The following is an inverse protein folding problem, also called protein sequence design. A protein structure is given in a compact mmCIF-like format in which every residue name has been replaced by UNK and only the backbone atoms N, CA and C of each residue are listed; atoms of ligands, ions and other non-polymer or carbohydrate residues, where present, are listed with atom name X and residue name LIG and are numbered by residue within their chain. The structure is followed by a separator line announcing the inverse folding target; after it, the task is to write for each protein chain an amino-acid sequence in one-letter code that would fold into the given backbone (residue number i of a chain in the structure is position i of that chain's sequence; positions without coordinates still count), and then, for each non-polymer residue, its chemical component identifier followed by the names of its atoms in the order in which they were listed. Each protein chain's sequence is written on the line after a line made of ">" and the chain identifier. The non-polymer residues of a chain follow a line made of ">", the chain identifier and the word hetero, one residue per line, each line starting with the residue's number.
data_IF_449407029878
#
_entry.id   IF_449407029878
#
_cell.length_a   1.000
_cell.length_b   1.000
_cell.length_c   1.000
_cell.angle_alpha   90.00
_cell.angle_beta   90.00
_cell.angle_gamma   90.00
#
_symmetry.space_group_name_H-M   'P 1'
#
loop_
_entity.id
_entity.type
_entity.pdbx_description
1 polymer ?
#
# COMPACT_ATOMS: atom_id res chain seq x y z
N UNK A 1 -6.34 -1.15 -23.50
CA UNK A 1 -5.27 -0.16 -22.87
C UNK A 1 -4.32 -1.86 -22.39
N UNK A 2 -3.17 -1.58 -22.64
CA UNK A 2 -1.81 -2.64 -22.30
C UNK A 2 -1.24 -2.02 -20.91
N UNK A 3 -1.64 -1.88 -19.83
CA UNK A 3 -0.86 -1.99 -18.43
C UNK A 3 0.55 -2.15 -18.35
N UNK A 4 1.21 -1.38 -18.82
CA UNK A 4 2.71 -2.14 -18.67
C UNK A 4 2.98 -2.78 -17.36
N UNK A 5 3.28 -4.01 -17.80
CA UNK A 5 4.30 -4.71 -16.58
C UNK A 5 5.03 -4.73 -16.08
N UNK A 6 5.48 -3.10 -15.76
CA UNK A 6 6.78 -3.16 -15.04
C UNK A 6 6.54 -2.96 -13.82
N UNK A 7 7.04 -3.95 -13.09
CA UNK A 7 6.91 -4.64 -11.80
C UNK A 7 7.52 -3.27 -10.70
N UNK A 8 6.69 -3.06 -9.51
CA UNK A 8 6.56 -2.14 -8.84
C UNK A 8 8.47 -2.11 -7.69
N UNK A 9 8.36 -0.54 -8.28
CA UNK A 9 9.75 -0.46 -7.65
C UNK A 9 9.74 -0.63 -6.48
N UNK A 10 11.37 -0.99 -5.65
CA UNK A 10 11.26 -1.25 -4.52
C UNK A 10 11.01 0.05 -3.34
N UNK A 11 11.13 0.99 -3.80
CA UNK A 11 10.90 2.22 -2.94
C UNK A 11 8.68 2.07 -3.19
N UNK A 12 8.22 1.97 -3.81
CA UNK A 12 6.50 1.11 -3.68
C UNK A 12 6.57 0.54 -3.03
N UNK A 13 7.24 -0.67 -3.22
CA UNK A 13 7.09 -2.19 -1.94
C UNK A 13 7.33 -1.42 -0.52
N UNK A 14 8.12 -0.51 -1.08
CA UNK A 14 8.58 -0.24 1.00
C UNK A 14 7.33 0.68 1.32
N UNK A 15 6.97 1.25 0.46
CA UNK A 15 5.48 2.56 1.22
C UNK A 15 4.54 1.36 1.37
N UNK A 16 4.25 0.54 0.27
CA UNK A 16 2.90 -0.57 0.36
C UNK A 16 3.14 -1.19 1.23
N UNK A 17 3.91 -1.88 2.34
CA UNK A 17 4.42 -2.53 3.26
C UNK A 17 4.25 -1.69 4.80
N UNK A 18 4.96 -0.11 5.08
CA UNK A 18 4.55 0.69 5.81
C UNK A 18 3.44 0.84 6.02
N UNK A 19 2.27 0.87 4.93
CA UNK A 19 0.91 1.60 4.49
C UNK A 19 0.31 -0.04 5.11
N UNK A 20 0.52 -1.14 4.87
CA UNK A 20 -0.27 -2.10 5.46
C UNK A 20 0.07 -2.44 6.87
N UNK A 21 1.35 -2.06 7.34
CA UNK A 21 2.01 -2.06 8.62
C UNK A 21 0.94 -1.24 9.89
N UNK A 22 1.08 -0.05 9.12
CA UNK A 22 -0.06 1.03 9.51
C UNK A 22 -1.46 0.63 9.54
N UNK A 23 -2.11 -0.17 8.77
CA UNK A 23 -3.46 -0.41 9.42
C UNK A 23 -3.01 -1.79 9.68
N UNK A 24 -2.42 -2.71 10.45
CA UNK A 24 -2.36 -3.83 11.09
C UNK A 24 -2.09 -3.21 12.92
N UNK A 25 -0.76 -1.84 12.63
CA UNK A 25 -0.62 -1.80 13.78
C UNK A 25 -1.58 -0.85 14.92
N UNK A 26 -2.42 -0.02 14.30
CA UNK A 26 -3.45 0.49 14.70
C UNK A 26 -5.00 -0.14 15.09
N UNK A 27 -4.97 -0.56 16.38
CA UNK A 27 -6.25 -1.06 16.56
C UNK A 27 -7.70 -0.35 16.03
N UNK A 28 -7.41 1.04 15.60
CA UNK A 28 -8.15 1.60 14.80
C UNK A 28 -7.67 1.69 13.42
N UNK A 29 -8.31 1.40 12.25
CA UNK A 29 -7.87 1.29 10.62
C UNK A 29 -7.46 2.73 10.54
N UNK A 30 -6.38 3.21 10.84
CA UNK A 30 -5.64 4.55 10.78
C UNK A 30 -5.16 4.47 9.00
N UNK A 31 -6.04 4.88 8.13
CA UNK A 31 -5.86 5.03 6.60
C UNK A 31 -4.00 5.36 6.76
N UNK A 32 -3.10 5.46 5.34
CA UNK A 32 -2.22 6.07 4.93
C UNK A 32 -2.89 7.61 4.13
N UNK A 33 -2.37 8.41 4.46
CA UNK A 33 -2.68 9.66 3.74
C UNK A 33 -1.88 9.59 2.28
N UNK A 34 -2.85 10.33 1.51
CA UNK A 34 -1.49 10.67 0.05
C UNK A 34 -0.59 11.24 -0.07
N UNK A 35 0.00 12.25 0.91
CA UNK A 35 0.92 13.09 1.43
C UNK A 35 2.40 12.07 1.76
N UNK A 36 2.03 10.74 2.40
CA UNK A 36 2.76 10.00 2.77
C UNK A 36 3.76 8.99 1.74
N UNK A 37 2.41 8.66 0.42
CA UNK A 37 2.89 8.09 -0.39
C UNK A 37 3.16 8.54 -1.64
N UNK A 38 3.49 10.19 -1.58
CA UNK A 38 3.95 11.01 -2.66
C UNK A 38 3.60 10.56 -4.21
N UNK A 39 5.38 10.31 -4.78
CA UNK A 39 5.35 9.76 -6.09
C UNK A 39 4.93 8.36 -6.12
N UNK A 40 5.06 7.40 -5.36
CA UNK A 40 4.61 5.99 -5.54
C UNK A 40 3.05 5.85 -5.59
N UNK A 41 1.98 6.88 -4.57
CA UNK A 41 0.63 6.80 -5.44
C UNK A 41 0.19 6.46 -6.12
N UNK A 42 0.61 7.43 -7.29
CA UNK A 42 -0.44 7.23 -8.37
C UNK A 42 0.64 5.84 -9.39
N UNK A 43 1.28 5.40 -8.75
CA UNK A 43 2.24 4.54 -9.47
C UNK A 43 1.82 2.91 -8.62
N UNK A 44 0.80 2.80 -7.49
CA UNK A 44 0.08 1.73 -6.90
C UNK A 44 -0.89 1.86 -7.18
N UNK A 45 -1.84 3.11 -7.22
CA UNK A 45 -3.03 3.21 -7.82
C UNK A 45 -3.49 2.21 -9.13
N UNK A 46 -2.34 2.93 -10.04
CA UNK A 46 -2.91 2.67 -11.50
C UNK A 46 -2.20 1.18 -11.93
N UNK A 47 -1.83 0.25 -10.33
CA UNK A 47 -1.85 -0.96 -10.42
C UNK A 47 -2.82 -1.55 -10.20
N UNK A 48 -3.67 -0.97 -8.91
CA UNK A 48 -4.75 -1.47 -8.49
C UNK A 48 -4.35 -2.33 -7.20
N UNK A 49 -2.88 -1.98 -6.42
CA UNK A 49 -2.73 -2.12 -5.10
C UNK A 49 -2.75 -1.65 -4.20
N UNK A 50 -3.51 -0.23 -4.08
CA UNK A 50 -4.62 0.64 -3.05
C UNK A 50 -5.35 1.07 -4.22
N UNK A 51 -6.17 1.11 -3.07
CA UNK A 51 -7.88 1.86 -2.99
C UNK A 51 -7.56 3.26 -2.21
N UNK A 52 -7.92 4.63 -2.42
CA UNK A 52 -8.55 5.74 -2.27
C UNK A 52 -9.86 5.64 -1.58
N UNK A 53 -10.33 5.96 -0.50
CA UNK A 53 -11.66 6.45 0.32
C UNK A 53 -11.52 7.33 0.92
N UNK A 54 -12.61 8.32 0.73
CA UNK A 54 -13.09 9.41 1.45
C UNK A 54 -13.73 9.00 2.97
N UNK A 55 -13.10 9.66 3.98
CA UNK A 55 -13.13 8.74 5.59
C UNK A 55 -13.23 10.25 6.10
N UNK A 56 -14.28 10.42 7.54
CA UNK A 56 -14.43 11.78 7.85
C UNK A 56 -13.23 11.01 9.02
N UNK A 57 -11.92 11.74 9.59
CA UNK A 57 -11.01 11.53 10.30
C UNK A 57 -10.68 12.75 11.14
N UNK A 58 -11.01 13.01 12.53
CA UNK A 58 -10.91 14.10 13.13
C UNK A 58 -12.19 15.06 12.94
N UNK A 59 -13.04 14.51 11.78
CA UNK A 59 -14.43 15.67 12.45
C UNK A 59 -13.90 16.24 10.53
N UNK A 60 -12.98 15.86 10.03
CA UNK A 60 -12.56 16.54 8.71
C UNK A 60 -12.59 15.44 7.65
N UNK A 61 -13.31 15.32 6.58
CA UNK A 61 -13.31 14.74 5.03
C UNK A 61 -11.84 14.44 4.69
N UNK A 62 -11.76 13.27 4.61
CA UNK A 62 -9.76 13.52 4.60
C UNK A 62 -9.89 12.45 3.08
N UNK A 63 -9.31 12.24 2.15
CA UNK A 63 -8.88 10.73 1.51
C UNK A 63 -8.31 10.42 1.95
N UNK A 64 -7.89 8.88 2.22
CA UNK A 64 -7.45 8.15 2.48
C UNK A 64 -7.01 6.86 1.73
N UNK A 65 -6.09 6.14 1.85
CA UNK A 65 -5.39 5.01 1.54
C UNK A 65 -5.54 3.80 2.16
N UNK A 66 -6.25 2.99 1.27
CA UNK A 66 -6.39 1.04 2.27
C UNK A 66 -5.07 0.58 1.17
N UNK A 67 -5.00 -0.57 1.66
CA UNK A 67 -4.23 -1.54 0.65
C UNK A 67 -5.33 -2.48 0.03
N UNK A 68 -4.98 -3.05 -0.79
CA UNK A 68 -6.38 -3.49 -1.68
C UNK A 68 -5.21 -5.28 -1.54
N UNK A 69 -6.73 -5.73 -1.90
CA UNK A 69 -6.29 -7.55 -1.89
C UNK A 69 -4.93 -7.85 -2.62
N UNK A 70 -4.75 -6.99 -3.63
CA UNK A 70 -4.04 -7.04 -4.79
C UNK A 70 -2.78 -6.66 -3.99
N UNK A 71 -2.44 -5.83 -3.34
CA UNK A 71 -1.65 -5.56 -3.01
C UNK A 71 -0.93 -6.09 -1.60
N UNK A 72 -2.36 -6.91 -0.86
CA UNK A 72 -2.23 -7.84 0.34
C UNK A 72 -0.91 -8.78 -0.22
N UNK A 73 -2.00 -9.07 -1.34
CA UNK A 73 -1.33 -10.90 -1.64
C UNK A 73 0.33 -10.37 -2.56
N UNK A 74 0.51 -9.51 -3.17
CA UNK A 74 2.13 -8.42 -3.70
C UNK A 74 2.91 -8.88 -2.46
N UNK A 75 2.34 -8.18 -1.27
CA UNK A 75 3.01 -8.59 -0.15
C UNK A 75 3.59 -9.78 0.73
N UNK A 76 2.59 -10.57 0.67
CA UNK A 76 2.93 -12.43 0.93
C UNK A 76 3.60 -12.75 -0.02
N UNK A 77 3.32 -12.51 -1.23
CA UNK A 77 4.11 -13.33 -2.19
C UNK A 77 5.87 -12.84 -2.34
N UNK A 78 5.90 -11.68 -2.01
CA UNK A 78 7.68 -11.03 -1.52
C UNK A 78 8.03 -11.59 -0.03
N UNK A 79 7.33 -11.70 0.74
CA UNK A 79 7.81 -12.42 2.14
C UNK A 79 7.97 -13.84 1.86
N UNK A 80 7.00 -14.61 0.99
CA UNK A 80 7.38 -16.17 0.38
C UNK A 80 8.61 -15.91 -0.41
N UNK A 81 8.51 -15.36 -1.14
CA UNK A 81 10.19 -15.48 -1.94
C UNK A 81 11.32 -14.75 -1.50
N UNK A 82 11.23 -14.55 0.02
CA UNK A 82 12.58 -14.27 0.46
C UNK A 82 12.77 -15.33 1.76
N UNK A 83 13.23 -15.90 1.09
CA UNK A 83 14.23 -17.27 1.82
C UNK A 83 14.65 -16.72 2.77
N UNK A 84 14.44 -16.80 4.21
CA UNK A 84 14.94 -16.43 5.09
C UNK A 84 16.38 -17.22 5.47
N UNK A 85 17.16 -15.26 6.02
CA UNK A 85 19.03 -16.02 5.88
C UNK A 85 19.13 -16.53 7.08
N UNK A 86 19.52 -18.55 6.38
CA UNK A 86 19.61 -19.10 7.20
C UNK A 86 20.46 -18.61 8.66
N UNK A 87 20.10 -18.85 9.72
CA UNK A 87 20.86 -18.75 10.73
C UNK A 87 21.26 -20.23 11.30
#
# INVERSE_FOLDING_TARGET
>A
MKLSMRQPTKRMIAKLRECHEKELASGEKVPCLPDEMKSSLAGLYKRGLIETRMEIINNKKQLCLYVSEAGKNLIKQLENSTPAPNK
#
